data_IF_799529776068
#
_entry.id   IF_799529776068
#
_cell.length_a   1.000
_cell.length_b   1.000
_cell.length_c   1.000
_cell.angle_alpha   90.00
_cell.angle_beta   90.00
_cell.angle_gamma   90.00
#
_symmetry.space_group_name_H-M   'P 1'
#
loop_
_entity.id
_entity.type
_entity.pdbx_description
1 polymer ?
#
# COMPACT_ATOMS: atom_id res chain seq x y z
N UNK A 1 20.63 2.22 -3.21
CA UNK A 1 20.70 1.49 -4.54
C UNK A 1 20.34 0.41 -4.02
N UNK A 2 18.61 0.38 -4.56
CA UNK A 2 17.77 -1.13 -4.43
C UNK A 2 16.33 -0.40 -4.93
N UNK A 3 16.10 -0.43 -6.46
CA UNK A 3 14.54 0.23 -6.75
C UNK A 3 14.45 0.00 -8.22
N UNK A 4 14.69 -1.42 -8.28
CA UNK A 4 14.85 -2.33 -9.77
C UNK A 4 14.68 -3.50 -9.61
N UNK A 5 13.86 -4.14 -9.16
CA UNK A 5 13.46 -5.70 -9.34
C UNK A 5 11.92 -5.95 -9.29
N UNK A 6 10.89 -4.52 -9.04
CA UNK A 6 9.51 -5.04 -9.31
C UNK A 6 8.83 -5.00 -10.51
N UNK A 7 9.76 -3.87 -11.31
CA UNK A 7 9.09 -3.60 -12.74
C UNK A 7 8.49 -4.61 -13.94
N UNK A 8 9.74 -5.83 -13.21
CA UNK A 8 10.22 -7.25 -14.76
C UNK A 8 8.99 -8.24 -14.75
N UNK A 9 8.24 -8.46 -13.60
CA UNK A 9 7.14 -9.21 -13.17
C UNK A 9 5.77 -8.93 -14.14
N UNK A 10 5.69 -7.25 -13.73
CA UNK A 10 4.53 -6.70 -14.57
C UNK A 10 4.27 -6.72 -15.80
N UNK A 11 5.55 -6.37 -16.57
CA UNK A 11 6.32 -6.17 -17.66
C UNK A 11 5.95 -7.65 -18.57
N UNK A 12 6.42 -9.02 -18.57
CA UNK A 12 6.01 -9.89 -18.64
C UNK A 12 4.49 -10.35 -18.80
N UNK A 13 3.36 -10.13 -18.00
CA UNK A 13 1.92 -9.95 -18.48
C UNK A 13 1.30 -8.88 -19.29
N UNK A 14 2.21 -7.67 -19.85
CA UNK A 14 1.94 -6.85 -20.96
C UNK A 14 2.21 -7.36 -22.52
N UNK A 15 3.45 -7.91 -22.23
CA UNK A 15 4.00 -8.70 -23.91
C UNK A 15 3.65 -9.70 -24.33
N UNK A 16 2.37 -9.78 -25.41
CA UNK A 16 2.10 -10.45 -26.02
C UNK A 16 0.95 -9.86 -27.44
N UNK A 17 1.78 -8.86 -27.99
CA UNK A 17 1.11 -8.86 -29.18
C UNK A 17 2.30 -8.23 -30.32
N UNK A 18 2.59 -9.27 -30.78
CA UNK A 18 3.55 -9.49 -32.02
C UNK A 18 2.72 -8.85 -33.01
N UNK A 19 3.50 -7.70 -34.34
CA UNK A 19 3.01 -7.60 -35.43
C UNK A 19 2.56 -8.25 -36.02
N UNK A 20 1.16 -8.78 -36.90
CA UNK A 20 1.16 -9.97 -37.61
C UNK A 20 1.28 -9.06 -38.98
N UNK A 21 2.27 -9.83 -39.91
CA UNK A 21 2.40 -9.59 -41.21
C UNK A 21 1.36 -10.74 -41.65
N UNK A 22 1.22 -10.30 -43.78
CA UNK A 22 -0.54 -10.52 -43.98
C UNK A 22 -0.06 -12.45 -44.32
N UNK A 23 -1.28 -12.96 -44.73
CA UNK A 23 -1.81 -13.92 -44.95
C UNK A 23 -0.91 -15.43 -44.82
N UNK A 24 -1.67 -16.22 -43.81
CA UNK A 24 -1.72 -17.61 -44.23
C UNK A 24 -2.95 -17.80 -43.12
N UNK A 25 -3.90 -18.83 -43.80
CA UNK A 25 -5.23 -19.08 -42.89
C UNK A 25 -4.73 -20.19 -42.17
N UNK A 26 -4.86 -19.61 -40.61
CA UNK A 26 -5.00 -20.34 -39.37
C UNK A 26 -6.20 -21.39 -39.02
N UNK A 27 -6.07 -22.42 -38.45
CA UNK A 27 -6.72 -23.15 -37.97
C UNK A 27 -7.30 -22.63 -36.87
N UNK A 28 -8.82 -22.56 -36.06
CA UNK A 28 -9.45 -22.03 -34.97
C UNK A 28 -8.41 -22.33 -33.95
N UNK A 29 -8.28 -21.36 -33.71
CA UNK A 29 -7.69 -20.90 -32.49
C UNK A 29 -8.66 -21.20 -31.14
N UNK A 30 -8.78 -22.11 -30.07
CA UNK A 30 -9.94 -21.89 -29.40
C UNK A 30 -9.14 -21.01 -28.31
N UNK A 31 -10.14 -20.10 -27.79
CA UNK A 31 -10.04 -19.24 -27.03
C UNK A 31 -9.48 -19.84 -25.35
N UNK A 32 -8.07 -19.45 -24.98
CA UNK A 32 -7.66 -20.05 -23.78
C UNK A 32 -8.27 -19.55 -22.84
N UNK A 33 -9.21 -20.50 -21.79
CA UNK A 33 -10.14 -19.86 -21.05
C UNK A 33 -9.10 -19.42 -19.15
N UNK A 34 -8.78 -17.78 -19.61
CA UNK A 34 -7.92 -17.47 -18.68
C UNK A 34 -8.90 -17.99 -17.00
N UNK A 35 -7.91 -18.73 -16.31
CA UNK A 35 -8.81 -19.08 -15.18
C UNK A 35 -8.60 -17.30 -13.85
N UNK A 36 -10.29 -17.12 -13.54
CA UNK A 36 -10.00 -16.00 -12.54
C UNK A 36 -9.04 -16.51 -11.36
N UNK A 37 -8.17 -14.90 -11.58
CA UNK A 37 -7.15 -15.03 -10.34
C UNK A 37 -7.55 -15.10 -9.09
N UNK A 38 -6.75 -16.62 -7.93
CA UNK A 38 -7.24 -16.30 -7.03
C UNK A 38 -6.34 -14.99 -6.35
N UNK A 39 -7.30 -14.80 -5.07
CA UNK A 39 -7.44 -13.71 -4.74
C UNK A 39 -6.73 -13.78 -2.83
N UNK A 40 -5.92 -13.14 -2.32
CA UNK A 40 -6.03 -13.06 -0.77
C UNK A 40 -5.42 -12.16 -0.19
N UNK A 41 -6.05 -11.70 1.05
CA UNK A 41 -5.95 -11.07 2.07
C UNK A 41 -5.32 -10.20 2.90
N UNK A 42 -4.53 -9.18 2.83
CA UNK A 42 -4.11 -8.64 3.67
C UNK A 42 -4.52 -7.61 5.29
N UNK A 43 -4.77 -7.65 6.07
CA UNK A 43 -5.30 -6.97 7.36
C UNK A 43 -4.87 -5.96 7.39
N UNK A 44 -5.62 -4.39 7.06
CA UNK A 44 -4.35 -3.46 8.01
C UNK A 44 -5.41 -2.98 8.93
N UNK A 45 -4.62 -2.52 10.45
CA UNK A 45 -5.15 -1.65 11.12
C UNK A 45 -4.59 -0.02 11.09
N UNK A 46 -5.24 1.07 11.20
CA UNK A 46 -4.79 2.17 12.02
C UNK A 46 -5.84 3.09 12.70
N UNK A 47 -5.41 3.75 13.38
CA UNK A 47 -6.46 4.70 14.24
C UNK A 47 -6.07 5.96 13.57
N UNK A 48 -7.76 6.78 13.35
CA UNK A 48 -7.64 8.25 13.48
C UNK A 48 -7.71 9.22 14.67
N UNK A 49 -6.64 9.85 15.20
CA UNK A 49 -6.90 10.41 16.29
C UNK A 49 -7.75 11.48 16.91
N UNK A 50 -8.29 12.08 15.28
CA UNK A 50 -8.89 13.28 15.31
C UNK A 50 -9.99 13.43 14.89
N UNK A 51 -10.53 11.96 14.58
CA UNK A 51 -11.83 11.28 14.69
C UNK A 51 -12.04 10.83 15.83
N UNK A 52 -13.83 11.03 16.05
CA UNK A 52 -14.39 10.91 17.44
C UNK A 52 -15.50 9.35 17.38
N UNK A 53 -15.39 8.80 18.16
CA UNK A 53 -16.05 7.04 17.98
C UNK A 53 -17.10 7.62 18.56
N UNK A 54 -18.62 6.75 17.54
CA UNK A 54 -19.95 6.69 17.61
C UNK A 54 -20.34 5.40 17.79
N UNK A 55 -21.44 5.03 18.49
CA UNK A 55 -22.23 3.79 18.78
C UNK A 55 -22.61 3.34 17.10
N UNK A 56 -22.73 4.19 16.50
CA UNK A 56 -23.02 3.89 15.13
C UNK A 56 -21.59 3.46 14.39
N UNK A 57 -20.63 3.50 14.45
CA UNK A 57 -19.43 3.12 14.02
C UNK A 57 -19.80 1.24 14.48
N UNK A 58 -20.06 0.78 15.23
CA UNK A 58 -20.04 -0.48 15.54
C UNK A 58 -20.90 -0.96 14.89
N UNK A 59 -22.22 -0.73 13.99
CA UNK A 59 -23.32 -1.26 13.84
C UNK A 59 -22.83 -0.79 11.76
N UNK A 60 -22.45 -2.32 10.81
CA UNK A 60 -21.94 -1.83 9.63
C UNK A 60 -23.58 -1.60 8.34
N UNK A 61 -24.64 -1.77 9.13
CA UNK A 61 -26.33 -0.95 8.48
C UNK A 61 -26.38 0.39 8.41
N UNK A 62 -25.80 1.22 9.49
CA UNK A 62 -25.62 2.73 10.06
C UNK A 62 -25.46 3.32 8.67
N UNK A 63 -25.82 4.63 8.67
CA UNK A 63 -25.48 5.49 7.29
C UNK A 63 -23.91 6.07 8.32
N UNK A 64 -23.63 5.98 9.40
CA UNK A 64 -22.17 6.60 9.28
C UNK A 64 -21.42 5.83 9.46
N UNK A 65 -21.52 3.85 9.61
CA UNK A 65 -20.72 3.37 9.10
C UNK A 65 -20.64 3.43 7.55
N UNK A 66 -21.60 3.22 7.02
CA UNK A 66 -21.69 3.20 5.59
C UNK A 66 -20.66 3.65 5.05
N UNK A 67 -20.95 5.52 5.26
CA UNK A 67 -20.30 6.68 5.09
C UNK A 67 -18.85 6.98 5.39
N UNK A 68 -18.55 6.48 6.19
CA UNK A 68 -17.28 6.06 6.78
C UNK A 68 -16.22 5.53 6.31
N UNK A 69 -16.84 4.01 6.02
CA UNK A 69 -16.43 3.24 5.13
C UNK A 69 -16.10 3.55 3.66
N UNK A 70 -17.15 4.04 2.92
CA UNK A 70 -16.40 4.63 1.75
C UNK A 70 -16.07 5.64 1.44
N UNK A 71 -15.61 6.63 2.65
CA UNK A 71 -14.72 7.61 2.68
C UNK A 71 -12.95 6.81 3.03
N UNK A 72 -12.92 5.67 3.70
CA UNK A 72 -11.97 5.16 3.73
C UNK A 72 -11.62 4.40 2.40
N UNK A 73 -12.30 3.92 1.91
CA UNK A 73 -12.11 3.03 1.00
C UNK A 73 -11.73 3.97 -0.78
N UNK A 74 -12.54 5.12 -0.53
CA UNK A 74 -11.52 6.17 -1.52
C UNK A 74 -10.46 6.89 -1.56
N UNK A 75 -9.61 7.07 0.16
CA UNK A 75 -9.06 7.72 0.12
C UNK A 75 -7.63 6.56 0.12
N UNK A 76 -7.71 5.21 0.34
CA UNK A 76 -6.94 3.76 0.34
C UNK A 76 -6.61 3.15 -0.74
N UNK A 77 -7.73 3.48 -1.89
CA UNK A 77 -7.78 2.70 -2.90
C UNK A 77 -6.82 3.30 -3.97
N UNK A 78 -6.65 4.46 -3.98
CA UNK A 78 -5.70 4.89 -5.18
C UNK A 78 -4.03 5.14 -4.69
N UNK A 79 -3.98 4.80 -3.17
CA UNK A 79 -2.50 4.63 -2.62
C UNK A 79 -2.13 3.43 -2.81
N UNK A 80 -2.81 2.03 -2.59
CA UNK A 80 -2.53 0.75 -3.19
C UNK A 80 -2.49 0.77 -4.24
N UNK A 81 -3.25 1.22 -5.34
CA UNK A 81 -3.51 1.09 -6.67
C UNK A 81 -2.23 1.58 -7.01
N UNK A 82 -1.61 2.94 -6.73
CA UNK A 82 -0.34 3.30 -6.92
C UNK A 82 1.22 2.67 -6.62
N UNK A 83 1.21 2.25 -5.27
CA UNK A 83 2.04 1.27 -4.89
C UNK A 83 2.37 -0.08 -5.53
N UNK A 84 1.03 -0.72 -5.56
CA UNK A 84 1.01 -2.12 -5.84
C UNK A 84 -0.17 -2.26 -7.55
N UNK A 85 0.24 -1.43 -8.40
CA UNK A 85 -0.57 -1.66 -9.30
C UNK A 85 -0.99 -2.94 -10.38
N UNK A 86 0.14 -4.25 -9.97
CA UNK A 86 -0.16 -5.66 -10.74
C UNK A 86 -1.12 -6.24 -10.01
N UNK A 87 -0.55 -5.75 -8.61
CA UNK A 87 -1.11 -7.00 -7.65
C UNK A 87 -2.66 -6.51 -6.67
N UNK A 88 -2.62 -4.92 -6.16
CA UNK A 88 -4.14 -4.85 -6.18
C UNK A 88 -5.17 -4.98 -6.58
N UNK A 89 -6.08 -4.94 -5.61
CA UNK A 89 -7.69 -5.44 -6.50
C UNK A 89 -8.70 -4.72 -5.86
N UNK A 90 -8.90 -4.80 -4.39
CA UNK A 90 -9.75 -3.25 -3.90
C UNK A 90 -9.15 -3.44 -2.41
N UNK A 91 -10.34 -2.91 -1.75
CA UNK A 91 -10.37 -2.65 0.03
C UNK A 91 -11.75 -2.59 0.56
N UNK A 92 -11.59 -3.26 1.70
CA UNK A 92 -12.86 -3.16 2.12
C UNK A 92 -12.79 -2.97 3.62
N UNK A 93 -13.60 -1.83 4.28
CA UNK A 93 -13.83 -2.07 5.50
C UNK A 93 -14.42 -2.52 6.33
N UNK A 94 -14.10 -3.84 6.98
CA UNK A 94 -14.41 -4.80 7.91
C UNK A 94 -15.25 -4.30 9.50
N UNK A 95 -14.74 -3.31 9.73
CA UNK A 95 -14.74 -2.73 11.46
C UNK A 95 -14.18 -1.83 11.86
N UNK A 96 -15.26 -1.22 12.88
CA UNK A 96 -14.31 -0.13 13.59
C UNK A 96 -14.53 0.39 15.16
N UNK A 97 -13.51 0.45 15.74
CA UNK A 97 -13.72 0.08 17.03
C UNK A 97 -13.20 1.42 18.23
N UNK A 98 -13.47 1.40 19.31
CA UNK A 98 -13.03 2.32 19.89
C UNK A 98 -12.06 2.76 20.45
N UNK A 99 -11.09 4.16 20.45
CA UNK A 99 -9.58 4.36 20.91
C UNK A 99 -9.61 6.27 19.66
N UNK A 100 -10.11 6.91 19.97
CA UNK A 100 -10.40 7.43 18.52
C UNK A 100 -11.07 7.17 17.82
N UNK A 101 -11.00 6.41 16.40
CA UNK A 101 -11.66 5.60 15.61
C UNK A 101 -10.23 4.35 15.11
N UNK A 102 -10.45 3.46 15.69
CA UNK A 102 -9.31 2.56 14.95
C UNK A 102 -10.19 1.60 13.63
N UNK A 103 -9.67 2.12 12.49
CA UNK A 103 -10.50 1.23 11.28
C UNK A 103 -9.33 -0.09 11.22
N UNK A 104 -10.76 -1.23 10.83
CA UNK A 104 -9.83 -2.24 9.60
C UNK A 104 -10.36 -2.67 8.64
N UNK A 105 -9.33 -2.73 7.79
CA UNK A 105 -9.44 -2.96 7.03
C UNK A 105 -8.84 -3.98 6.15
N UNK A 106 -9.88 -4.62 4.74
CA UNK A 106 -9.41 -6.18 4.50
C UNK A 106 -8.83 -5.33 2.86
N UNK A 107 -7.56 -5.60 2.76
CA UNK A 107 -6.85 -5.25 1.04
C UNK A 107 -6.88 -6.50 0.59
N UNK A 108 -7.61 -6.60 -0.78
CA UNK A 108 -7.25 -7.84 -1.54
C UNK A 108 -6.24 -7.66 -2.36
N UNK A 109 -5.70 -8.60 -2.86
CA UNK A 109 -3.98 -8.78 -3.56
C UNK A 109 -4.46 -10.31 -4.34
N UNK A 110 -3.97 -10.11 -5.82
CA UNK A 110 -3.89 -11.43 -6.51
C UNK A 110 -2.70 -12.26 -5.69
N UNK A 111 -3.14 -13.86 -5.42
CA UNK A 111 -2.15 -14.33 -4.32
C UNK A 111 -1.13 -14.73 -4.37
N UNK A 112 -0.40 -14.40 -5.89
CA UNK A 112 0.95 -15.07 -6.71
C UNK A 112 1.57 -13.66 -6.49
N UNK A 113 1.07 -12.82 -5.90
CA UNK A 113 1.56 -10.64 -6.16
C UNK A 113 1.41 -10.41 -4.88
N UNK A 114 1.24 -11.37 -3.91
CA UNK A 114 0.80 -10.46 -2.00
C UNK A 114 2.21 -9.76 -2.00
N UNK A 115 1.89 -8.49 -1.56
CA UNK A 115 2.46 -7.42 -0.88
C UNK A 115 3.65 -8.17 0.52
N UNK A 116 5.07 -7.46 0.57
CA UNK A 116 5.11 -8.34 1.96
C UNK A 116 4.49 -6.79 3.18
N UNK A 117 3.97 -7.50 4.29
CA UNK A 117 3.63 -6.64 5.41
C UNK A 117 4.16 -5.19 5.97
N UNK A 118 5.49 -5.46 5.59
CA UNK A 118 6.32 -4.28 5.64
C UNK A 118 6.40 -2.68 4.39
N UNK A 119 6.54 -3.36 3.33
CA UNK A 119 5.68 -2.79 1.78
C UNK A 119 4.09 -2.27 2.30
N UNK A 120 3.21 -3.02 2.18
CA UNK A 120 1.75 -2.58 2.34
C UNK A 120 2.06 -1.49 3.64
N UNK A 121 2.49 -1.58 5.16
CA UNK A 121 2.94 -0.91 5.67
C UNK A 121 3.35 0.62 5.35
N UNK A 122 4.45 0.72 4.62
CA UNK A 122 5.41 1.81 3.77
C UNK A 122 4.66 2.71 2.57
N UNK A 123 3.32 1.81 2.21
CA UNK A 123 2.81 2.59 1.25
C UNK A 123 1.57 3.38 1.85
N UNK A 124 1.44 2.49 2.79
CA UNK A 124 0.35 3.73 3.83
C UNK A 124 0.83 4.53 4.71
N UNK A 125 1.98 4.76 5.15
CA UNK A 125 2.75 5.53 5.89
C UNK A 125 3.08 7.07 5.05
N UNK A 126 4.02 6.48 3.96
CA UNK A 126 4.23 7.32 3.07
C UNK A 126 3.40 8.28 2.46
N UNK A 127 2.31 7.75 2.40
CA UNK A 127 0.42 8.89 2.01
C UNK A 127 0.03 9.12 2.63
N UNK A 128 0.20 8.78 4.07
CA UNK A 128 -0.88 9.35 5.41
C UNK A 128 -1.22 10.90 5.43
N UNK A 129 0.12 11.78 5.27
CA UNK A 129 -0.32 13.17 4.92
C UNK A 129 -1.31 13.65 3.91
N UNK A 130 -1.63 13.18 2.61
CA UNK A 130 -2.56 13.06 1.77
C UNK A 130 -3.93 12.57 1.53
N UNK A 131 -4.12 11.56 2.77
CA UNK A 131 -5.39 11.15 3.26
C UNK A 131 -6.62 12.61 3.23
N UNK A 132 -7.66 12.43 2.92
CA UNK A 132 -8.91 13.68 3.45
C UNK A 132 -9.67 13.08 4.27
N UNK A 133 -10.24 13.83 4.95
CA UNK A 133 -11.51 13.57 5.67
C UNK A 133 -11.42 12.61 6.69
N UNK A 134 -10.11 12.22 6.94
CA UNK A 134 -9.30 11.60 8.25
C UNK A 134 -7.94 11.63 8.50
N UNK A 135 -7.89 11.28 9.60
CA UNK A 135 -6.43 11.40 9.52
C UNK A 135 -6.40 9.92 10.17
N UNK A 136 -4.64 9.76 9.84
CA UNK A 136 -3.97 8.06 10.39
C UNK A 136 -2.84 8.50 10.59
N UNK A 137 -2.84 8.07 12.20
CA UNK A 137 -1.60 8.07 13.12
C UNK A 137 -0.80 6.70 12.73
N UNK A 138 0.50 7.40 12.29
CA UNK A 138 1.28 6.27 11.45
C UNK A 138 2.06 5.24 12.33
N UNK A 139 2.07 6.02 13.76
CA UNK A 139 2.91 4.99 14.59
C UNK A 139 1.86 3.60 15.20
N UNK A 140 0.28 3.63 14.68
CA UNK A 140 -0.81 2.92 14.83
C UNK A 140 -0.84 1.97 13.91
N UNK A 141 -0.51 2.29 12.48
CA UNK A 141 -0.38 1.04 11.43
C UNK A 141 0.18 -0.51 12.00
N UNK A 142 -0.88 -1.28 11.42
CA UNK A 142 -0.69 -2.30 11.52
C UNK A 142 -0.94 -3.54 10.65
N UNK A 143 -0.02 -3.96 10.04
CA UNK A 143 -0.87 -5.29 8.93
C UNK A 143 -0.47 -6.62 9.62
N UNK A 144 -2.02 -7.36 9.36
CA UNK A 144 -1.52 -8.96 9.62
C UNK A 144 -0.85 -9.20 11.41
N UNK A 145 -1.02 -8.33 12.09
CA UNK A 145 -0.83 -8.33 13.46
C UNK A 145 0.51 -7.64 13.64
N UNK A 146 1.02 -7.24 12.53
CA UNK A 146 2.32 -7.20 12.67
C UNK A 146 2.84 -5.85 13.02
N UNK A 147 3.31 -4.77 13.69
CA UNK A 147 3.54 -3.28 13.79
C UNK A 147 4.86 -2.99 12.98
N UNK A 148 4.34 -2.03 12.11
CA UNK A 148 5.72 -1.75 10.96
C UNK A 148 6.42 -0.45 12.07
N UNK A 149 7.47 -1.05 13.17
CA UNK A 149 8.57 -0.06 13.50
C UNK A 149 9.41 0.24 12.47
N UNK A 150 8.64 1.06 11.42
CA UNK A 150 9.66 1.89 10.45
C UNK A 150 11.57 2.81 11.34
N UNK A 151 12.13 2.10 10.74
CA UNK A 151 12.96 2.96 11.61
C UNK A 151 13.13 4.54 10.87
N UNK A 152 12.73 4.86 11.82
CA UNK A 152 12.84 6.71 11.66
C UNK A 152 13.93 6.86 11.40
N UNK A 153 14.72 7.34 10.22
CA UNK A 153 16.02 7.64 9.96
C UNK A 153 16.19 9.05 10.09
N UNK A 154 16.23 9.52 11.07
CA UNK A 154 16.52 10.93 11.98
C UNK A 154 17.64 10.65 11.35
N UNK A 155 18.75 11.19 10.00
CA UNK A 155 19.65 11.16 9.90
C UNK A 155 19.69 12.57 10.41
N UNK A 156 20.81 12.28 11.44
CA UNK A 156 20.92 13.29 12.77
C UNK A 156 21.63 14.32 12.29
N UNK A 157 21.62 15.41 12.19
CA UNK A 157 22.84 16.56 12.20
C UNK A 157 23.95 16.49 12.21
N UNK A 158 23.93 15.94 13.55
CA UNK A 158 25.34 15.46 14.30
C UNK A 158 26.14 14.90 13.27
N UNK A 159 25.30 13.76 12.91
CA UNK A 159 26.35 12.46 11.50
C UNK A 159 26.77 13.18 10.60
N UNK A 160 26.05 14.44 10.13
CA UNK A 160 26.50 15.57 9.09
C UNK A 160 27.62 16.71 9.75
N UNK A 161 27.52 17.15 10.47
CA UNK A 161 28.51 18.45 11.21
C UNK A 161 29.70 17.00 11.44
N UNK A 162 29.84 15.93 11.84
CA UNK A 162 30.99 15.20 12.07
C UNK A 162 31.90 15.04 10.39
N UNK A 163 31.33 14.23 9.89
CA UNK A 163 31.52 14.09 8.30
C UNK A 163 32.44 15.17 7.77
N UNK A 164 31.53 16.68 7.81
CA UNK A 164 31.48 17.68 7.31
C UNK A 164 33.37 18.53 8.52
N UNK A 165 33.25 18.40 9.72
CA UNK A 165 34.49 18.71 10.22
C UNK A 165 35.74 17.67 10.04
N UNK A 166 35.10 16.09 9.91
CA UNK A 166 36.59 15.44 9.50
C UNK A 166 36.63 15.58 7.86
N UNK A 167 35.96 15.78 7.00
CA UNK A 167 36.50 16.55 5.77
C UNK A 167 37.10 17.44 5.97
N UNK A 168 37.00 18.56 6.80
CA UNK A 168 37.94 19.62 7.29
C UNK A 168 39.03 19.53 7.47
N UNK A 169 38.86 18.41 8.63
CA UNK A 169 40.48 18.38 9.73
C UNK A 169 41.37 17.56 8.42
N UNK A 170 40.98 16.52 7.63
CA UNK A 170 41.61 15.92 6.75
C UNK A 170 42.44 17.00 5.71
N UNK A 171 41.40 17.44 5.33
CA UNK A 171 42.27 18.99 4.47
C UNK A 171 43.28 19.97 5.13
N UNK A 172 43.47 20.09 6.20
CA UNK A 172 44.44 20.68 6.91
C UNK A 172 45.46 20.05 7.00
N UNK A 173 45.91 18.80 6.72
CA UNK A 173 46.62 18.01 7.30
C UNK A 173 47.33 17.53 5.40
N UNK A 174 46.98 18.15 4.51
CA UNK A 174 47.70 18.41 2.89
C UNK A 174 48.45 19.49 2.71
#
# INVERSE_FOLDING_TARGET
MAVTWIISICLILIAATTPADPATTAAPTVPATTAEPTLELARVYFRSVQSTFTNDLLNPSSTAFINRAALTKRELEPIFQRAFPCSFKSSRVRAFRSGSVITLVDLSFVSMLIPDHVQIAYALKSSASNVTGFDIEVSSINVNGIYSSGISHNISLFTASCLVLLSWLLSSQQ
#
